data_IF_759826459060
#
_entry.id   IF_759826459060
#
_cell.length_a   1.000
_cell.length_b   1.000
_cell.length_c   1.000
_cell.angle_alpha   90.00
_cell.angle_beta   90.00
_cell.angle_gamma   90.00
#
_symmetry.space_group_name_H-M   'P 1'
#
loop_
_entity.id
_entity.type
_entity.pdbx_description
1 polymer ?
#
# COMPACT_ATOMS: atom_id res chain seq x y z
N UNK A 1 -15.35 39.52 35.10
CA UNK A 1 -14.81 39.18 34.13
C UNK A 1 -15.34 38.40 33.78
N UNK A 2 -16.10 38.20 32.12
CA UNK A 2 -16.84 37.41 31.37
C UNK A 2 -15.75 36.62 30.71
N UNK A 3 -15.59 34.91 30.87
CA UNK A 3 -14.74 34.19 30.16
C UNK A 3 -15.18 33.98 28.38
N UNK A 4 -14.56 34.98 28.00
CA UNK A 4 -14.41 34.83 26.60
C UNK A 4 -13.63 33.90 25.81
N UNK A 5 -14.21 32.32 26.21
CA UNK A 5 -13.54 30.99 25.45
C UNK A 5 -14.87 31.05 24.04
N UNK A 6 -14.99 31.91 23.42
CA UNK A 6 -15.21 32.05 21.97
C UNK A 6 -14.85 30.04 21.30
N UNK A 7 -15.92 29.37 21.76
CA UNK A 7 -15.50 28.05 21.38
C UNK A 7 -15.93 27.84 19.72
N UNK A 8 -14.80 27.76 19.17
CA UNK A 8 -14.68 27.98 17.58
C UNK A 8 -15.13 26.35 17.26
N UNK A 9 -16.51 26.43 16.90
CA UNK A 9 -17.26 25.09 16.38
C UNK A 9 -16.81 24.92 14.98
N UNK A 10 -16.13 24.53 14.89
CA UNK A 10 -15.89 23.89 13.18
C UNK A 10 -17.01 22.98 13.36
N UNK A 11 -17.85 22.92 12.36
CA UNK A 11 -18.92 22.37 11.80
C UNK A 11 -18.25 21.52 10.26
N UNK A 12 -17.73 20.26 11.57
CA UNK A 12 -17.16 19.31 10.11
C UNK A 12 -18.60 19.18 9.18
N UNK A 13 -18.08 18.65 8.27
CA UNK A 13 -19.21 18.41 7.12
C UNK A 13 -19.30 16.89 7.42
N UNK A 14 -20.47 16.76 7.28
CA UNK A 14 -21.53 15.71 7.89
C UNK A 14 -20.22 13.81 7.31
N UNK A 15 -20.08 12.83 7.93
CA UNK A 15 -19.17 12.06 8.05
C UNK A 15 -19.26 11.26 6.62
N UNK A 16 -18.04 10.88 5.95
CA UNK A 16 -18.76 10.32 4.67
C UNK A 16 -19.73 9.16 4.66
N UNK A 17 -20.40 8.64 4.13
CA UNK A 17 -21.25 7.45 4.05
C UNK A 17 -20.45 6.50 3.58
N UNK A 18 -19.86 5.10 3.93
CA UNK A 18 -19.06 3.82 3.53
C UNK A 18 -19.05 3.75 1.83
N UNK A 19 -20.03 3.68 0.99
CA UNK A 19 -19.85 3.80 -0.55
C UNK A 19 -19.75 5.23 -1.16
N UNK A 20 -19.57 6.43 -0.87
CA UNK A 20 -18.57 7.31 -0.99
C UNK A 20 -17.22 7.48 -0.76
N UNK A 21 -17.19 6.93 0.76
CA UNK A 21 -15.46 6.50 0.68
C UNK A 21 -14.90 5.58 -0.50
N UNK A 22 -15.70 3.88 -0.56
CA UNK A 22 -15.73 3.00 -1.56
C UNK A 22 -15.84 3.84 -2.89
N UNK A 23 -16.12 4.44 -3.22
CA UNK A 23 -16.18 5.32 -4.75
C UNK A 23 -15.20 6.05 -5.24
N UNK A 24 -14.73 7.14 -3.88
CA UNK A 24 -13.33 8.01 -3.53
C UNK A 24 -12.57 7.13 -3.93
N UNK A 25 -11.85 5.70 -3.32
CA UNK A 25 -11.00 4.76 -3.13
C UNK A 25 -10.93 3.98 -4.28
N UNK A 26 -11.45 3.47 -5.12
CA UNK A 26 -11.93 2.87 -6.36
C UNK A 26 -11.30 3.80 -7.69
N UNK A 27 -11.67 5.16 -7.80
CA UNK A 27 -11.35 5.77 -8.34
C UNK A 27 -9.76 6.25 -8.28
N UNK A 28 -9.63 6.34 -6.97
CA UNK A 28 -8.17 7.15 -7.01
C UNK A 28 -7.22 5.53 -7.28
N UNK A 29 -7.81 4.60 -6.96
CA UNK A 29 -6.57 3.17 -7.23
C UNK A 29 -6.52 3.10 -8.64
N UNK A 30 -7.46 3.04 -9.26
CA UNK A 30 -7.70 2.66 -10.55
C UNK A 30 -7.41 3.78 -11.95
N UNK A 31 -7.90 5.06 -11.27
CA UNK A 31 -7.70 6.21 -12.64
C UNK A 31 -6.02 6.30 -12.31
N UNK A 32 -5.18 6.48 -13.17
CA UNK A 32 -3.94 6.27 -13.33
C UNK A 32 -2.90 5.06 -13.24
N UNK A 33 -3.48 4.51 -13.01
CA UNK A 33 -2.55 3.15 -12.67
C UNK A 33 -2.19 2.73 -14.41
N UNK A 34 -3.17 2.44 -15.16
CA UNK A 34 -3.22 2.22 -16.61
C UNK A 34 -3.25 2.76 -17.93
N UNK A 35 -2.71 2.54 -18.85
CA UNK A 35 -3.17 3.44 -20.30
C UNK A 35 -1.46 4.47 -20.23
N UNK A 36 -0.27 4.28 -19.45
CA UNK A 36 0.50 5.37 -19.69
C UNK A 36 2.04 4.42 -19.49
N UNK A 37 2.53 5.03 -20.33
CA UNK A 37 4.19 4.30 -20.64
C UNK A 37 5.00 4.48 -19.25
N UNK A 38 5.79 3.56 -18.65
CA UNK A 38 6.52 3.92 -17.56
C UNK A 38 7.69 4.94 -17.83
N UNK A 39 7.64 5.93 -17.02
CA UNK A 39 8.04 7.55 -17.14
C UNK A 39 8.77 8.13 -16.42
N UNK A 40 9.02 7.77 -15.64
CA UNK A 40 10.07 7.91 -14.53
C UNK A 40 10.95 7.01 -14.22
N UNK A 41 12.63 7.14 -13.87
CA UNK A 41 13.52 6.43 -13.70
C UNK A 41 13.22 5.23 -12.57
N UNK A 42 12.27 5.16 -11.44
CA UNK A 42 11.91 4.45 -10.60
C UNK A 42 11.21 3.39 -11.07
N UNK A 43 10.09 3.84 -11.64
CA UNK A 43 9.07 3.17 -12.46
C UNK A 43 9.66 2.05 -13.59
N UNK A 44 10.33 2.49 -14.14
CA UNK A 44 11.53 1.70 -15.05
C UNK A 44 12.40 0.90 -14.42
N UNK A 45 12.94 1.55 -13.25
CA UNK A 45 13.90 0.46 -12.78
C UNK A 45 13.00 -0.81 -11.80
N UNK A 46 12.06 -0.32 -11.00
CA UNK A 46 11.05 -1.39 -10.61
C UNK A 46 10.70 -2.43 -11.48
N UNK A 47 10.31 -2.15 -12.57
CA UNK A 47 9.66 -2.95 -13.98
C UNK A 47 10.52 -3.86 -14.38
N UNK A 48 12.29 -3.71 -13.88
CA UNK A 48 13.30 -4.81 -14.90
C UNK A 48 13.05 -6.02 -13.88
N UNK A 49 13.15 -6.03 -12.62
CA UNK A 49 12.88 -7.59 -11.93
C UNK A 49 11.93 -8.03 -12.25
N UNK A 50 10.76 -7.35 -12.60
CA UNK A 50 9.30 -7.99 -12.87
C UNK A 50 9.42 -8.40 -14.49
N UNK A 51 9.92 -7.74 -14.77
CA UNK A 51 10.22 -8.38 -16.38
C UNK A 51 11.57 -9.45 -16.08
N UNK A 52 12.11 -9.59 -15.70
CA UNK A 52 13.09 -10.54 -15.43
C UNK A 52 12.94 -11.69 -14.62
N UNK A 53 11.69 -11.76 -14.08
CA UNK A 53 10.95 -12.87 -13.13
C UNK A 53 10.39 -13.39 -14.37
N UNK A 54 9.54 -12.76 -15.64
CA UNK A 54 9.09 -13.21 -16.27
C UNK A 54 9.94 -13.67 -17.66
N UNK A 55 10.84 -13.79 -17.84
CA UNK A 55 11.63 -13.85 -19.40
C UNK A 55 12.53 -14.84 -18.57
N UNK A 56 13.27 -14.82 -17.30
CA UNK A 56 14.39 -16.01 -16.90
C UNK A 56 13.88 -16.80 -15.88
N UNK A 57 12.78 -16.65 -15.22
CA UNK A 57 12.05 -17.36 -14.78
C UNK A 57 12.66 -17.74 -13.08
N UNK A 58 13.60 -16.56 -12.45
CA UNK A 58 14.25 -16.63 -11.58
C UNK A 58 13.76 -15.76 -10.66
N UNK A 59 13.01 -16.48 -9.59
CA UNK A 59 11.97 -15.66 -8.38
C UNK A 59 12.88 -15.38 -7.25
N UNK A 60 14.16 -15.41 -7.33
CA UNK A 60 14.13 -15.58 -5.90
C UNK A 60 15.54 -14.07 -6.18
N UNK A 61 16.12 -14.15 -6.78
CA UNK A 61 17.18 -13.20 -7.89
C UNK A 61 17.03 -12.94 -8.83
N UNK A 62 15.96 -11.71 -9.01
CA UNK A 62 15.71 -10.85 -10.15
C UNK A 62 16.87 -10.36 -10.42
N UNK A 63 17.02 -9.81 -11.95
CA UNK A 63 17.89 -9.42 -12.63
C UNK A 63 17.83 -8.01 -13.15
N UNK A 64 18.80 -6.91 -12.47
CA UNK A 64 18.13 -5.28 -13.49
C UNK A 64 19.31 -5.93 -14.47
N UNK A 65 19.87 -5.14 -16.11
CA UNK A 65 20.61 -5.07 -16.80
C UNK A 65 21.59 -6.11 -16.64
N UNK A 66 21.21 -7.15 -16.36
CA UNK A 66 22.35 -8.32 -16.46
C UNK A 66 22.93 -8.47 -14.67
N UNK A 67 22.63 -7.49 -13.89
CA UNK A 67 23.17 -7.74 -12.53
C UNK A 67 21.87 -8.14 -11.32
N UNK A 68 22.18 -8.86 -10.75
CA UNK A 68 21.44 -9.26 -9.49
C UNK A 68 21.08 -8.29 -8.62
N UNK A 69 19.37 -7.73 -8.85
CA UNK A 69 19.29 -6.92 -8.56
C UNK A 69 18.53 -6.77 -6.62
N UNK A 70 19.39 -6.18 -5.55
CA UNK A 70 19.09 -6.74 -4.28
C UNK A 70 18.60 -5.03 -3.70
N UNK A 71 17.93 -4.10 -3.80
CA UNK A 71 17.55 -3.12 -4.22
C UNK A 71 16.34 -3.18 -2.49
N UNK A 72 15.68 -4.30 -3.03
CA UNK A 72 14.07 -4.31 -2.48
C UNK A 72 14.13 -5.87 -2.18
N UNK A 73 13.49 -6.47 -1.40
CA UNK A 73 13.17 -7.84 -1.13
C UNK A 73 12.09 -8.35 -2.20
N UNK A 74 11.64 -9.64 -2.42
CA UNK A 74 11.19 -9.83 -3.50
C UNK A 74 9.31 -9.67 -3.42
N UNK A 75 8.71 -9.27 -2.32
CA UNK A 75 7.49 -9.50 -2.22
C UNK A 75 6.80 -8.76 -3.41
N UNK A 76 7.03 -7.77 -3.99
CA UNK A 76 6.54 -6.83 -4.64
C UNK A 76 6.72 -7.39 -5.87
N UNK A 77 7.86 -7.44 -6.62
CA UNK A 77 8.03 -8.06 -7.61
C UNK A 77 7.14 -9.30 -8.18
N UNK A 78 6.94 -10.43 -6.70
CA UNK A 78 6.45 -11.32 -7.06
C UNK A 78 4.62 -11.39 -7.37
N UNK A 79 4.25 -10.72 -6.84
CA UNK A 79 2.95 -10.16 -7.38
C UNK A 79 2.87 -9.19 -8.34
N UNK A 80 3.24 -8.31 -8.73
CA UNK A 80 3.68 -7.34 -10.09
C UNK A 80 3.76 -8.62 -11.41
N UNK A 81 4.96 -9.98 -11.42
CA UNK A 81 5.07 -10.67 -11.69
C UNK A 81 3.67 -11.61 -12.22
N UNK A 82 3.08 -12.06 -10.88
CA UNK A 82 1.87 -12.97 -11.28
C UNK A 82 0.84 -12.24 -11.92
N UNK A 83 0.52 -11.16 -11.16
CA UNK A 83 -0.42 -10.15 -12.34
C UNK A 83 -0.25 -9.67 -13.69
N UNK A 84 0.86 -9.42 -13.97
CA UNK A 84 1.94 -9.48 -15.22
C UNK A 84 1.30 -10.74 -16.10
N UNK A 85 1.63 -12.17 -15.65
CA UNK A 85 1.22 -13.36 -16.05
C UNK A 85 0.13 -13.59 -16.35
N UNK A 86 -0.63 -13.24 -15.08
CA UNK A 86 -2.33 -13.35 -15.42
C UNK A 86 -3.67 -13.03 -16.39
N UNK A 87 -2.73 -11.35 -16.58
CA UNK A 87 -3.34 -10.32 -17.08
C UNK A 87 -2.85 -9.85 -18.35
N UNK A 88 -1.30 -10.48 -18.53
CA UNK A 88 -0.68 -9.70 -19.94
C UNK A 88 -1.58 -10.05 -21.29
N UNK A 89 -2.26 -11.17 -21.56
CA UNK A 89 -3.39 -11.55 -22.40
C UNK A 89 -4.44 -10.04 -22.93
N UNK A 90 -4.66 -9.68 -21.71
CA UNK A 90 -5.59 -8.48 -21.65
C UNK A 90 -5.28 -6.93 -21.25
N UNK A 91 -4.15 -6.80 -20.83
CA UNK A 91 -3.33 -5.45 -20.70
C UNK A 91 -1.62 -5.31 -20.78
N UNK A 92 -1.40 -4.39 -21.47
CA UNK A 92 -0.08 -4.52 -21.65
C UNK A 92 0.95 -4.92 -19.89
N UNK A 93 1.79 -5.56 -20.40
CA UNK A 93 3.12 -6.20 -19.25
C UNK A 93 3.22 -5.03 -18.13
N UNK A 94 3.82 -3.94 -18.32
CA UNK A 94 3.74 -2.57 -17.49
C UNK A 94 2.40 -2.81 -16.89
N UNK A 95 1.54 -2.11 -17.57
CA UNK A 95 0.15 -1.81 -16.33
C UNK A 95 0.03 -2.70 -15.98
N UNK A 96 -0.13 -4.14 -16.17
CA UNK A 96 -0.72 -5.33 -15.54
C UNK A 96 0.42 -5.65 -14.12
N UNK A 97 1.63 -5.44 -14.48
CA UNK A 97 2.57 -5.49 -13.57
C UNK A 97 2.37 -4.21 -12.10
N UNK A 98 2.03 -2.67 -12.35
CA UNK A 98 1.32 -1.69 -11.86
C UNK A 98 -0.01 -1.81 -11.02
N UNK A 99 -0.69 -2.92 -11.32
CA UNK A 99 -1.94 -3.09 -10.36
C UNK A 99 -1.28 -3.77 -9.39
N UNK A 100 0.02 -4.05 -9.08
CA UNK A 100 0.20 -4.45 -7.61
C UNK A 100 0.43 -3.32 -6.62
N UNK A 101 0.79 -1.84 -7.21
CA UNK A 101 1.46 -0.72 -6.36
C UNK A 101 -0.60 -0.17 -5.92
N UNK A 102 -1.60 -0.35 -6.84
CA UNK A 102 -3.10 -0.52 -6.26
C UNK A 102 -3.39 -1.69 -5.50
N UNK A 103 -3.16 -2.83 -5.62
CA UNK A 103 -3.25 -3.58 -4.49
C UNK A 103 -3.04 -3.56 -3.19
N UNK A 104 -1.49 -3.00 -3.16
CA UNK A 104 -0.35 -2.98 -1.98
C UNK A 104 -0.95 -1.62 -1.34
N UNK A 105 -1.62 -0.52 -2.26
CA UNK A 105 -1.94 1.03 -1.58
C UNK A 105 -3.50 0.44 -1.39
N UNK A 106 -4.01 -0.37 -1.92
CA UNK A 106 -5.52 -0.41 -1.13
C UNK A 106 -5.21 -1.27 -0.20
N UNK A 107 -4.44 -2.15 0.21
CA UNK A 107 -4.03 -2.78 1.72
C UNK A 107 -4.14 -2.03 2.81
N UNK A 108 -3.01 -1.06 2.55
CA UNK A 108 -2.48 -0.26 3.68
C UNK A 108 -3.74 1.02 3.73
N UNK A 109 -4.51 1.40 3.21
CA UNK A 109 -5.40 1.87 3.13
C UNK A 109 -6.37 1.44 4.14
N UNK A 110 -6.69 0.02 4.28
CA UNK A 110 -7.42 -0.51 4.44
C UNK A 110 -6.90 -0.64 6.36
N UNK A 111 -5.49 -1.44 5.88
CA UNK A 111 -5.20 -1.72 7.23
C UNK A 111 -4.90 -0.10 8.44
N UNK A 112 -4.57 0.36 7.53
CA UNK A 112 -4.47 1.79 8.58
C UNK A 112 -5.49 2.31 9.15
N UNK A 113 -6.99 2.11 8.23
CA UNK A 113 -8.28 2.36 8.41
C UNK A 113 -7.95 1.74 9.80
N UNK A 114 -8.34 0.28 9.74
CA UNK A 114 -8.39 -0.47 10.73
C UNK A 114 -8.00 -0.80 12.06
N UNK A 115 -6.43 -0.17 11.90
CA UNK A 115 -5.43 0.09 12.61
C UNK A 115 -6.30 1.54 13.62
N UNK A 116 -5.87 2.63 13.02
CA UNK A 116 -6.80 4.21 13.81
C UNK A 116 -8.10 3.30 14.19
N UNK A 117 -9.54 2.95 13.76
CA UNK A 117 -10.23 2.97 14.54
C UNK A 117 -10.22 1.66 15.79
N UNK A 118 -9.24 0.29 15.59
CA UNK A 118 -8.61 -0.30 17.27
C UNK A 118 -8.15 0.89 17.92
N UNK A 119 -7.16 1.93 17.59
CA UNK A 119 -6.38 1.93 18.33
C UNK A 119 -7.33 3.75 18.94
N UNK A 120 -8.07 4.49 18.30
CA UNK A 120 -8.47 5.87 18.57
C UNK A 120 -9.82 6.03 18.62
N UNK A 121 -11.00 4.86 18.18
CA UNK A 121 -12.06 4.20 18.29
C UNK A 121 -13.07 3.94 16.66
N UNK A 122 -14.17 4.28 16.99
CA UNK A 122 -15.06 3.20 15.44
C UNK A 122 -14.47 4.84 14.64
N UNK A 123 -14.89 6.01 15.05
CA UNK A 123 -15.35 6.95 14.12
C UNK A 123 -13.53 7.81 13.14
N UNK A 124 -12.41 7.21 13.64
CA UNK A 124 -11.18 7.18 13.38
C UNK A 124 -10.73 6.49 11.97
N UNK A 125 -11.53 5.42 11.63
CA UNK A 125 -11.66 4.96 10.70
C UNK A 125 -11.51 5.62 8.72
N UNK A 126 -12.16 6.45 8.91
CA UNK A 126 -12.58 7.01 7.03
C UNK A 126 -11.58 8.03 7.38
N UNK A 127 -11.19 9.31 8.53
CA UNK A 127 -10.20 9.91 8.60
C UNK A 127 -8.53 9.37 8.55
N UNK A 128 -8.28 8.64 8.74
CA UNK A 128 -7.17 7.42 8.63
C UNK A 128 -6.90 7.43 7.21
N UNK A 129 -7.83 6.96 6.50
CA UNK A 129 -7.92 6.40 5.07
C UNK A 129 -7.76 7.86 4.37
N UNK A 130 -8.34 9.52 4.58
CA UNK A 130 -8.52 9.89 3.60
C UNK A 130 -7.07 10.58 4.06
N UNK A 131 -6.60 10.67 5.62
CA UNK A 131 -4.98 11.12 5.74
C UNK A 131 -4.44 10.50 4.67
N UNK A 132 -4.09 8.90 4.61
CA UNK A 132 -3.56 8.52 3.50
C UNK A 132 -3.47 8.76 2.33
N UNK A 133 -4.47 8.88 1.37
CA UNK A 133 -4.97 9.41 0.46
C UNK A 133 -4.33 10.81 0.20
N UNK A 134 -4.43 11.84 1.09
CA UNK A 134 -3.81 12.85 0.47
C UNK A 134 -2.63 13.09 1.43
N UNK A 135 -1.73 12.05 1.27
CA UNK A 135 -0.52 12.01 1.73
C UNK A 135 0.50 12.52 0.39
N UNK A 136 1.14 13.51 0.25
CA UNK A 136 1.72 13.44 -1.06
C UNK A 136 2.57 12.80 -1.60
N UNK A 137 2.84 11.82 -0.72
CA UNK A 137 3.96 10.21 -1.03
C UNK A 137 3.15 9.66 -1.77
N UNK A 138 1.85 8.99 -1.05
CA UNK A 138 1.27 8.26 -2.11
C UNK A 138 0.57 8.57 -3.06
N UNK A 139 0.11 9.98 -2.71
CA UNK A 139 -0.22 10.57 -4.97
C UNK A 139 0.26 10.82 -5.79
N UNK A 140 1.53 10.77 -5.20
CA UNK A 140 2.61 10.58 -6.60
C UNK A 140 3.23 9.25 -6.87
N UNK A 141 3.53 8.37 -6.00
CA UNK A 141 3.52 7.15 -6.35
C UNK A 141 2.99 5.87 -6.28
N UNK A 142 1.64 6.02 -5.96
CA UNK A 142 0.26 5.13 -6.01
C UNK A 142 0.01 4.14 -7.33
N UNK A 143 0.88 4.88 -8.61
CA UNK A 143 0.45 4.82 -9.70
C UNK A 143 1.50 4.40 -10.40
N UNK A 144 2.79 4.28 -10.10
CA UNK A 144 4.24 3.97 -10.10
C UNK A 144 3.76 2.56 -9.98
N UNK A 145 5.38 1.37 -10.71
CA UNK A 145 5.87 0.46 -10.32
C UNK A 145 6.69 0.70 -8.82
N UNK A 146 5.99 0.46 -7.48
CA UNK A 146 6.73 1.38 -6.55
C UNK A 146 6.67 -0.07 -5.35
N UNK A 147 8.10 -0.38 -4.78
CA UNK A 147 8.25 -1.80 -3.90
C UNK A 147 7.52 -1.38 -2.48
N UNK A 148 8.13 0.21 -2.08
CA UNK A 148 7.79 1.12 -1.03
C UNK A 148 5.94 0.61 -0.48
N UNK A 149 4.80 0.02 -1.83
CA UNK A 149 3.87 0.05 -1.15
C UNK A 149 3.92 -1.04 -0.59
N UNK A 150 4.36 -2.11 -1.06
CA UNK A 150 4.06 -3.31 -0.14
C UNK A 150 4.67 -3.25 1.67
N UNK A 151 5.83 -2.37 1.51
CA UNK A 151 6.06 -2.72 2.86
C UNK A 151 5.36 -1.92 3.89
N UNK A 152 4.75 -0.39 3.23
CA UNK A 152 3.38 0.48 4.02
C UNK A 152 2.02 -0.90 4.38
N UNK A 153 2.12 -1.57 3.43
CA UNK A 153 0.74 -2.48 3.66
C UNK A 153 1.14 -3.35 4.53
N UNK A 154 2.16 -4.03 5.01
CA UNK A 154 2.86 -4.99 6.17
C UNK A 154 3.14 -4.15 7.30
N UNK A 155 3.31 -2.73 7.43
CA UNK A 155 3.34 -2.21 8.31
C UNK A 155 2.01 -2.21 8.87
N UNK A 156 1.16 -1.32 8.14
CA UNK A 156 -0.35 -0.91 8.56
C UNK A 156 -1.00 -2.43 9.18
N UNK A 157 -0.66 -3.64 8.37
CA UNK A 157 -0.89 -4.88 9.04
C UNK A 157 -0.46 -5.02 10.43
N UNK A 158 0.92 -4.66 10.63
CA UNK A 158 1.33 -4.92 11.95
C UNK A 158 1.18 -4.06 12.76
N UNK A 159 0.37 -2.74 12.46
CA UNK A 159 -0.36 -1.56 13.28
C UNK A 159 -1.67 -2.16 13.93
N UNK A 160 -2.39 -2.50 12.98
CA UNK A 160 -4.01 -3.44 13.10
C UNK A 160 -3.21 -4.14 14.01
N UNK A 161 -2.92 -5.50 14.28
CA UNK A 161 -2.53 -6.60 14.99
C UNK A 161 -1.81 -5.58 16.12
N UNK A 162 -1.23 -5.20 16.47
CA UNK A 162 -0.97 -4.15 17.75
C UNK A 162 -1.63 -3.61 18.12
N UNK A 163 -2.87 -3.06 17.73
CA UNK A 163 -4.53 -2.74 18.43
C UNK A 163 -5.50 -3.67 18.43
N UNK A 164 -4.74 -4.88 18.08
CA UNK A 164 -5.95 -6.04 18.48
C UNK A 164 -6.04 -6.79 20.07
N UNK A 165 -4.37 -6.44 20.26
CA UNK A 165 -2.93 -7.18 21.30
C UNK A 165 -4.04 -7.11 23.03
N UNK A 166 -4.86 -5.91 23.10
CA UNK A 166 -5.49 -5.61 24.67
C UNK A 166 -6.63 -6.33 24.89
N UNK A 167 -7.08 -7.05 24.01
CA UNK A 167 -8.86 -7.69 23.38
C UNK A 167 -8.49 -8.79 23.14
N UNK A 168 -7.52 -9.43 22.24
CA UNK A 168 -7.41 -10.38 21.62
C UNK A 168 -6.22 -10.95 21.36
N UNK A 169 -5.11 -11.29 22.57
CA UNK A 169 -3.29 -10.99 22.45
C UNK A 169 -3.31 -12.13 21.00
N UNK A 170 -3.74 -13.24 21.10
CA UNK A 170 -2.89 -14.35 20.59
C UNK A 170 -3.28 -13.82 18.42
N UNK A 171 -4.92 -13.50 18.45
CA UNK A 171 -5.03 -12.99 16.79
C UNK A 171 -4.01 -11.66 16.84
N UNK A 172 -4.38 -10.71 17.55
CA UNK A 172 -3.42 -9.54 17.43
C UNK A 172 -1.66 -9.87 16.94
N UNK A 173 -1.14 -10.72 17.85
CA UNK A 173 -0.01 -11.32 18.26
C UNK A 173 0.19 -12.00 16.36
N UNK A 174 -0.54 -12.75 15.94
CA UNK A 174 -0.25 -13.32 14.66
C UNK A 174 -0.44 -12.77 13.54
N UNK A 175 -1.61 -11.65 13.71
CA UNK A 175 -1.55 -10.32 12.52
C UNK A 175 -0.58 -9.27 12.66
N UNK A 176 0.14 -9.41 13.52
CA UNK A 176 1.11 -7.93 14.22
C UNK A 176 2.41 -8.58 13.07
N UNK A 177 2.87 -10.24 13.78
CA UNK A 177 3.77 -11.19 13.02
C UNK A 177 3.91 -11.14 11.16
N UNK A 178 2.42 -11.40 11.10
CA UNK A 178 2.53 -11.42 9.85
C UNK A 178 2.49 -10.16 8.82
N UNK A 179 1.99 -8.81 9.80
CA UNK A 179 2.60 -7.56 8.70
C UNK A 179 3.77 -7.06 8.99
N UNK A 180 4.95 -7.49 10.16
CA UNK A 180 6.02 -7.45 10.05
C UNK A 180 6.36 -8.67 9.15
N UNK A 181 6.39 -9.61 8.68
CA UNK A 181 6.46 -10.96 8.25
C UNK A 181 6.79 -10.50 6.77
N UNK A 182 5.65 -10.13 6.61
CA UNK A 182 5.37 -8.90 4.92
C UNK A 182 5.66 -7.93 4.26
N UNK A 183 6.19 -6.61 5.62
CA UNK A 183 6.84 -5.58 5.36
C UNK A 183 8.36 -5.54 5.17
N UNK A 184 9.13 -7.14 6.09
CA UNK A 184 10.26 -7.49 5.77
C UNK A 184 10.30 -7.83 4.42
N UNK A 185 9.49 -9.11 3.95
CA UNK A 185 9.57 -9.52 2.69
C UNK A 185 9.31 -8.51 1.43
N UNK A 186 9.04 -6.85 1.72
CA UNK A 186 8.86 -5.80 1.34
C UNK A 186 10.23 -4.82 1.01
N UNK A 187 10.53 -4.74 2.38
CA UNK A 187 11.36 -3.74 2.64
C UNK A 187 12.44 -3.71 3.19
N UNK A 188 12.94 -5.30 4.06
CA UNK A 188 13.45 -6.16 4.09
C UNK A 188 14.18 -5.06 6.01
N UNK A 189 15.46 -5.18 6.42
CA UNK A 189 15.55 -5.24 7.88
C UNK A 189 15.01 -3.10 8.00
N UNK A 190 15.19 -2.00 7.08
CA UNK A 190 14.28 -0.84 7.46
C UNK A 190 12.96 -0.53 7.39
N UNK A 191 12.53 -1.62 7.01
CA UNK A 191 10.95 -1.93 7.51
C UNK A 191 10.50 -2.26 8.32
N UNK A 192 11.48 -2.68 9.47
CA UNK A 192 11.06 -2.97 11.09
C UNK A 192 11.85 -1.79 11.62
N UNK A 193 12.45 -0.83 11.57
CA UNK A 193 12.62 0.16 12.37
C UNK A 193 11.98 1.13 12.35
#
# INVERSE_FOLDING_TARGET
MPNAASRFSFNLPAPLKAWQLGLLLAIYLVVGTTGHLPWRGDDLTYLGPIHSILTHGNWLLPELAGETFRDFPPLYYWVGALLAKALGGLLPIHDAARLASSLFTAAFLYWIGVAARRLYGPTAFAPAILLGVSSLGLVVHAHETQPVLAQLAGMALCYAGLGLLSTRPLAGGLEAGLGAGLAFLAGGLPALA
#
